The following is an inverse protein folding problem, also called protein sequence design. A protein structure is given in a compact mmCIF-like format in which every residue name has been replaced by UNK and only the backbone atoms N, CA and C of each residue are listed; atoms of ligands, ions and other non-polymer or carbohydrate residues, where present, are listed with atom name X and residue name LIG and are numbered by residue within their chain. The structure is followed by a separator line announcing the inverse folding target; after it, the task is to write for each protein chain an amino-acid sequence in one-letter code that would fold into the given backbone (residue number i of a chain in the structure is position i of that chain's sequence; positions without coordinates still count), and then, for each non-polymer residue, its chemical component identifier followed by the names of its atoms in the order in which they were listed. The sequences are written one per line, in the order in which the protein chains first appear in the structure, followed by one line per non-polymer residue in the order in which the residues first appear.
data_IF_511495358770
#
_entry.id   IF_511495358770
#
_cell.length_a   1.000
_cell.length_b   1.000
_cell.length_c   1.000
_cell.angle_alpha   90.00
_cell.angle_beta   90.00
_cell.angle_gamma   90.00
#
_symmetry.space_group_name_H-M   'P 1'
#
loop_
_entity.id
_entity.type
_entity.pdbx_description
1 polymer ?
#
# COMPACT_ATOMS: atom_id res chain seq x y z
N UNK A 1 26.18 -16.75 -71.00
CA UNK A 1 25.22 -17.00 -70.04
C UNK A 1 25.84 -15.24 -69.32
N UNK A 2 25.31 -14.53 -68.85
CA UNK A 2 25.03 -13.32 -67.60
C UNK A 2 24.17 -14.03 -66.66
N UNK A 3 25.64 -13.62 -65.50
CA UNK A 3 25.24 -13.92 -63.89
C UNK A 3 24.61 -12.93 -63.91
N UNK A 4 23.35 -12.84 -63.14
CA UNK A 4 22.75 -11.80 -62.54
C UNK A 4 22.81 -11.89 -61.21
N UNK A 5 23.60 -11.57 -60.23
CA UNK A 5 23.30 -10.88 -59.08
C UNK A 5 22.36 -10.23 -58.05
N UNK A 6 21.25 -11.22 -57.47
CA UNK A 6 20.76 -10.27 -57.03
C UNK A 6 20.62 -10.34 -55.76
N UNK A 7 21.03 -8.49 -55.33
CA UNK A 7 21.40 -8.29 -53.86
C UNK A 7 20.01 -8.21 -53.39
N UNK A 8 19.98 -8.95 -52.20
CA UNK A 8 18.72 -8.67 -51.14
C UNK A 8 19.23 -7.81 -50.27
N UNK A 9 18.89 -6.51 -50.30
CA UNK A 9 18.39 -5.26 -49.21
C UNK A 9 17.39 -6.00 -48.12
N UNK A 10 18.08 -6.80 -47.07
CA UNK A 10 17.49 -6.48 -45.87
C UNK A 10 17.32 -5.52 -44.95
N UNK A 11 15.58 -5.03 -45.34
CA UNK A 11 15.20 -3.98 -44.46
C UNK A 11 14.96 -4.42 -43.04
N UNK A 12 15.84 -3.96 -42.18
CA UNK A 12 15.72 -4.20 -40.83
C UNK A 12 14.33 -2.96 -40.53
N UNK A 13 13.85 -3.83 -39.68
CA UNK A 13 12.43 -2.83 -39.02
C UNK A 13 13.14 -2.61 -37.74
N UNK A 14 12.99 -1.19 -37.07
CA UNK A 14 13.31 -1.36 -36.09
C UNK A 14 12.49 -0.48 -35.03
N UNK A 15 11.75 -1.85 -34.92
CA UNK A 15 10.20 -1.68 -33.56
C UNK A 15 10.67 -0.46 -32.71
N UNK A 16 10.38 0.94 -33.01
CA UNK A 16 10.65 2.17 -31.96
C UNK A 16 9.63 1.55 -30.60
N UNK A 17 9.71 0.35 -29.87
CA UNK A 17 8.65 0.49 -28.51
C UNK A 17 8.98 1.91 -27.90
N UNK A 18 8.21 3.04 -28.28
CA UNK A 18 7.79 4.16 -27.69
C UNK A 18 6.87 3.78 -26.21
N UNK A 19 7.83 4.01 -24.77
CA UNK A 19 7.05 3.57 -23.61
C UNK A 19 5.66 3.99 -23.95
N UNK A 20 4.79 3.28 -24.15
CA UNK A 20 3.41 3.54 -23.80
C UNK A 20 3.15 4.09 -22.45
N UNK A 21 3.59 5.11 -21.72
CA UNK A 21 3.07 5.63 -19.97
C UNK A 21 1.88 5.13 -19.76
N UNK A 22 1.64 4.27 -19.40
CA UNK A 22 0.67 3.66 -18.59
C UNK A 22 0.35 3.99 -17.74
N UNK A 23 -1.13 4.83 -17.55
CA UNK A 23 -1.45 4.99 -16.03
C UNK A 23 -1.58 4.02 -15.01
N UNK A 24 -0.43 3.68 -14.49
CA UNK A 24 -1.07 2.64 -13.38
C UNK A 24 -1.49 2.88 -11.65
N UNK A 25 -1.66 2.14 -11.43
CA UNK A 25 -2.89 2.06 -10.08
C UNK A 25 -1.81 0.95 -9.18
N UNK A 26 -1.14 2.44 -7.77
CA UNK A 26 -0.49 1.74 -6.96
C UNK A 26 -0.87 1.77 -5.25
N UNK A 27 -0.82 1.34 -4.44
CA UNK A 27 -1.03 1.22 -2.89
C UNK A 27 -0.04 1.38 -2.45
N UNK A 28 -0.06 1.67 -1.22
CA UNK A 28 0.69 1.33 0.08
C UNK A 28 -0.49 1.44 1.19
N UNK A 29 -0.14 0.20 1.91
CA UNK A 29 -0.69 -0.41 3.18
C UNK A 29 0.16 -0.41 4.38
N UNK A 30 -0.04 0.33 5.41
CA UNK A 30 0.44 0.31 6.72
C UNK A 30 -0.11 0.19 7.74
N UNK A 31 0.77 -0.78 8.68
CA UNK A 31 0.16 -1.08 10.09
C UNK A 31 0.92 -0.05 10.95
N UNK A 32 0.08 0.57 12.10
CA UNK A 32 1.31 1.11 13.18
C UNK A 32 1.11 0.39 14.30
N UNK A 33 0.19 -0.80 14.18
CA UNK A 33 0.74 -1.97 15.72
C UNK A 33 1.54 -2.86 15.72
N UNK A 34 2.06 -3.59 16.72
CA UNK A 34 2.72 -4.58 17.10
C UNK A 34 2.33 -5.56 17.38
N UNK A 35 2.45 -6.66 17.53
CA UNK A 35 2.16 -7.89 19.09
C UNK A 35 0.90 -8.33 18.78
N UNK A 36 0.97 -9.84 19.68
CA UNK A 36 -0.19 -10.98 19.08
C UNK A 36 -1.72 -9.96 19.64
N UNK A 37 -1.90 -9.42 20.71
CA UNK A 37 -3.21 -8.51 21.23
C UNK A 37 -3.70 -7.82 20.20
N UNK A 38 -2.85 -7.04 19.02
CA UNK A 38 -3.37 -6.27 18.20
C UNK A 38 -3.05 -6.88 16.80
N UNK A 39 -3.64 -8.08 16.69
CA UNK A 39 -4.07 -9.42 15.35
C UNK A 39 -4.14 -8.80 14.29
N UNK A 40 -5.52 -8.03 14.83
CA UNK A 40 -6.65 -7.37 13.91
C UNK A 40 -6.08 -6.68 12.89
N UNK A 41 -4.88 -5.37 13.03
CA UNK A 41 -4.39 -4.65 12.23
C UNK A 41 -3.63 -5.63 11.00
N UNK A 42 -2.81 -6.25 11.42
CA UNK A 42 -2.07 -6.85 10.84
C UNK A 42 -2.92 -7.93 9.65
N UNK A 43 -4.31 -8.78 10.18
CA UNK A 43 -4.78 -9.50 9.24
C UNK A 43 -5.74 -8.23 8.41
N UNK A 44 -6.02 -7.12 8.80
CA UNK A 44 -6.51 -6.04 8.02
C UNK A 44 -6.02 -5.54 6.93
N UNK A 45 -4.42 -5.58 7.11
CA UNK A 45 -3.26 -5.06 6.02
C UNK A 45 -3.24 -6.09 5.56
N UNK A 46 -2.94 -7.60 6.08
CA UNK A 46 -3.06 -9.12 4.65
C UNK A 46 -3.94 -9.12 3.69
N UNK A 47 -5.24 -9.08 4.22
CA UNK A 47 -6.61 -8.54 3.93
C UNK A 47 -6.76 -7.50 2.23
N UNK A 48 -6.52 -6.31 2.74
CA UNK A 48 -6.41 -5.26 2.38
C UNK A 48 -5.03 -5.22 1.22
N UNK A 49 -3.90 -5.98 0.83
CA UNK A 49 -3.21 -6.58 -0.03
C UNK A 49 -3.68 -7.53 -1.27
N UNK A 50 -4.53 -8.31 -0.49
CA UNK A 50 -5.11 -9.30 -1.22
C UNK A 50 -6.38 -8.60 -2.13
N UNK A 51 -7.34 -7.67 -1.76
CA UNK A 51 -8.40 -6.97 -2.38
C UNK A 51 -7.08 -6.60 -3.28
N UNK A 52 -6.55 -5.72 -3.37
CA UNK A 52 -5.87 -4.26 -4.26
C UNK A 52 -5.26 -5.32 -5.49
N UNK A 53 -4.62 -6.52 -5.11
CA UNK A 53 -4.24 -7.57 -5.71
C UNK A 53 -4.86 -8.30 -7.23
N UNK A 54 -6.50 -8.57 -6.22
CA UNK A 54 -6.92 -9.57 -6.62
C UNK A 54 -8.08 -8.50 -7.81
N UNK A 55 -7.99 -7.19 -7.86
CA UNK A 55 -8.37 -6.06 -8.13
C UNK A 55 -7.40 -5.47 -8.99
N UNK A 56 -6.47 -6.06 -9.60
CA UNK A 56 -5.69 -5.68 -11.20
C UNK A 56 -4.12 -4.76 -10.24
N UNK A 57 -3.98 -4.66 -9.02
CA UNK A 57 -3.27 -3.70 -8.75
C UNK A 57 -1.71 -4.42 -9.04
N UNK A 58 -0.79 -4.93 -9.37
CA UNK A 58 0.48 -5.92 -9.58
C UNK A 58 1.12 -5.55 -8.47
N UNK A 59 1.54 -6.79 -8.39
CA UNK A 59 2.17 -6.54 -6.75
C UNK A 59 3.47 -5.70 -6.87
N UNK A 60 4.07 -5.72 -8.01
CA UNK A 60 5.30 -4.95 -7.82
C UNK A 60 4.57 -2.97 -7.47
N UNK A 61 3.62 -2.80 -7.80
CA UNK A 61 3.29 -1.84 -7.37
C UNK A 61 2.66 -1.47 -5.68
N UNK A 62 2.51 -2.13 -4.98
CA UNK A 62 2.25 -2.59 -3.62
C UNK A 62 3.23 -2.53 -2.73
N UNK A 63 3.23 -1.29 -2.05
CA UNK A 63 4.25 -1.49 -0.70
C UNK A 63 3.23 -1.72 0.57
N UNK A 64 3.87 -2.74 1.34
CA UNK A 64 3.50 -3.28 2.87
C UNK A 64 4.50 -3.04 4.04
N UNK A 65 3.85 -2.12 4.38
CA UNK A 65 4.49 -1.69 5.89
C UNK A 65 3.73 -2.70 6.80
N UNK A 66 4.47 -3.75 7.71
CA UNK A 66 3.63 -4.20 8.82
C UNK A 66 4.62 -4.82 9.53
N UNK A 67 4.61 -4.58 10.94
CA UNK A 67 5.74 -5.50 11.91
C UNK A 67 6.20 -6.29 11.53
N UNK A 68 5.27 -7.46 11.19
CA UNK A 68 5.41 -9.27 10.57
C UNK A 68 5.69 -9.52 12.30
N UNK A 69 4.93 -9.82 13.25
CA UNK A 69 5.33 -10.44 14.29
C UNK A 69 3.90 -11.16 15.15
N UNK A 70 2.61 -11.21 14.29
CA UNK A 70 1.48 -11.94 14.64
C UNK A 70 1.41 -13.27 14.00
N UNK A 71 1.60 -13.65 12.79
CA UNK A 71 1.14 -14.95 12.03
C UNK A 71 2.04 -15.78 12.91
N UNK A 72 3.82 -15.69 13.44
CA UNK A 72 4.19 -16.63 14.26
C UNK A 72 4.32 -16.22 15.65
N UNK A 73 3.84 -15.30 16.40
CA UNK A 73 4.08 -15.53 17.17
C UNK A 73 3.50 -16.93 18.16
N UNK A 74 4.41 -17.12 19.43
CA UNK A 74 4.28 -18.25 20.19
C UNK A 74 2.61 -18.30 20.75
N UNK A 75 1.90 -17.12 20.49
CA UNK A 75 0.44 -17.02 21.14
C UNK A 75 -0.70 -17.52 19.78
N UNK A 76 0.00 -17.18 18.75
CA UNK A 76 -0.78 -17.66 17.77
C UNK A 76 -1.25 -19.27 17.73
N UNK A 77 -3.27 -19.84 17.56
CA UNK A 77 -2.92 -21.11 18.07
C UNK A 77 -2.89 -22.23 16.65
N UNK A 78 -2.51 -21.12 15.37
CA UNK A 78 -2.63 -21.62 13.54
C UNK A 78 -1.10 -21.02 13.29
N UNK A 79 0.10 -21.22 13.46
CA UNK A 79 1.22 -20.53 13.21
C UNK A 79 1.62 -20.59 11.87
N UNK A 80 1.77 -19.54 11.34
CA UNK A 80 1.82 -19.37 9.97
C UNK A 80 0.60 -19.10 9.22
N UNK A 81 0.15 -18.68 10.21
CA UNK A 81 -1.64 -18.17 9.90
C UNK A 81 -1.93 -16.65 10.12
N UNK A 82 -2.56 -15.80 9.29
CA UNK A 82 -3.79 -14.81 9.72
C UNK A 82 -5.07 -14.98 8.96
N UNK A 83 -6.27 -14.64 9.78
CA UNK A 83 -7.99 -14.60 9.43
C UNK A 83 -8.06 -13.52 9.62
N UNK A 84 -8.94 -12.77 8.66
CA UNK A 84 -9.42 -11.69 8.78
C UNK A 84 -10.86 -11.49 8.86
N UNK A 85 -11.82 -13.05 9.53
CA UNK A 85 -12.99 -12.76 9.70
C UNK A 85 -13.31 -14.48 10.29
N UNK A 86 -14.32 -14.80 10.76
CA UNK A 86 -14.89 -16.06 11.12
C UNK A 86 -15.20 -17.03 10.13
N UNK A 87 -14.88 -18.16 10.39
CA UNK A 87 -16.02 -19.08 9.28
C UNK A 87 -17.25 -19.15 9.85
N UNK A 88 -18.11 -18.62 8.69
CA UNK A 88 -19.16 -18.28 8.42
C UNK A 88 -20.14 -19.53 8.76
N UNK A 89 -20.95 -19.76 9.31
CA UNK A 89 -21.83 -20.96 9.47
C UNK A 89 -23.60 -20.65 9.58
N UNK A 90 -24.42 -20.47 8.19
CA UNK A 90 -25.50 -20.85 8.49
C UNK A 90 -26.14 -21.99 8.35
N UNK A 91 -27.44 -21.48 9.01
CA UNK A 91 -28.66 -22.77 8.43
C UNK A 91 -28.96 -22.71 6.78
N UNK A 92 -28.82 -21.79 5.92
CA UNK A 92 -29.38 -21.67 4.91
C UNK A 92 -27.66 -21.56 3.89
N UNK A 93 -26.32 -21.75 4.72
CA UNK A 93 -25.61 -21.22 3.49
C UNK A 93 -24.76 -22.13 3.93
N UNK A 94 -23.76 -23.07 3.08
CA UNK A 94 -22.60 -23.50 2.59
C UNK A 94 -21.78 -23.30 4.06
N UNK A 95 -20.80 -24.13 5.06
CA UNK A 95 -20.05 -23.69 5.65
C UNK A 95 -19.13 -22.46 4.90
N UNK A 96 -18.42 -21.31 5.38
CA UNK A 96 -17.45 -20.67 4.23
C UNK A 96 -16.55 -20.24 5.20
N UNK A 97 -15.18 -21.39 5.16
CA UNK A 97 -14.53 -21.43 5.63
C UNK A 97 -13.39 -20.11 5.16
N UNK A 98 -12.35 -19.20 6.47
CA UNK A 98 -11.90 -17.97 5.99
C UNK A 98 -10.54 -17.96 5.25
N UNK A 99 -10.22 -17.27 4.52
CA UNK A 99 -9.04 -17.62 3.39
C UNK A 99 -7.85 -17.07 4.77
N UNK A 100 -6.88 -18.25 4.80
CA UNK A 100 -5.60 -17.43 5.58
C UNK A 100 -5.35 -16.50 4.65
N UNK A 101 -5.20 -15.19 4.86
CA UNK A 101 -4.65 -14.03 4.32
C UNK A 101 -3.18 -13.39 4.85
N UNK A 102 -2.39 -14.55 5.03
CA UNK A 102 -1.09 -14.13 5.44
C UNK A 102 -0.24 -15.07 4.50
N UNK A 103 -0.49 -15.71 3.79
CA UNK A 103 -0.42 -16.42 2.69
C UNK A 103 -0.62 -15.52 1.55
N UNK A 104 0.92 -15.24 0.32
CA UNK A 104 1.36 -14.75 -0.55
C UNK A 104 1.00 -12.90 -0.03
N UNK A 105 1.09 -12.62 1.18
CA UNK A 105 1.17 -11.38 1.74
C UNK A 105 2.59 -10.93 1.74
N UNK A 106 3.40 -10.55 1.05
CA UNK A 106 4.40 -9.85 0.89
C UNK A 106 4.69 -8.72 1.17
N UNK A 107 5.81 -8.50 2.66
CA UNK A 107 5.63 -7.11 3.84
C UNK A 107 7.48 -6.59 2.91
N UNK A 108 7.23 -5.54 2.82
CA UNK A 108 8.28 -4.80 2.08
C UNK A 108 9.28 -4.05 3.38
N UNK A 109 8.31 -3.35 4.45
CA UNK A 109 8.79 -2.77 5.57
C UNK A 109 8.32 -3.79 6.86
N UNK A 110 9.60 -4.40 7.35
CA UNK A 110 9.05 -5.19 8.21
C UNK A 110 9.89 -4.36 10.17
N UNK A 111 9.30 -5.18 11.37
CA UNK A 111 9.87 -4.51 12.44
C UNK A 111 9.96 -3.06 12.31
N UNK A 112 10.95 -2.76 13.17
CA UNK A 112 11.78 -1.55 13.36
C UNK A 112 11.85 -0.31 12.14
N UNK A 113 11.52 -1.25 10.77
CA UNK A 113 11.42 -0.21 9.86
C UNK A 113 10.33 0.27 9.67
N UNK A 114 9.05 0.17 10.25
CA UNK A 114 8.13 0.66 9.75
C UNK A 114 7.97 1.80 10.82
N UNK A 115 8.07 2.59 10.26
CA UNK A 115 8.33 4.32 10.82
C UNK A 115 7.43 5.23 10.52
N UNK A 116 6.89 6.24 11.01
CA UNK A 116 6.76 7.66 10.30
C UNK A 116 7.40 8.10 8.97
N UNK A 117 8.74 7.95 9.32
CA UNK A 117 9.32 8.80 8.89
C UNK A 117 9.82 7.79 7.14
N UNK A 118 9.84 6.74 7.44
CA UNK A 118 9.84 5.67 6.00
C UNK A 118 8.67 5.70 4.96
N UNK A 119 7.27 5.57 6.27
CA UNK A 119 6.29 5.98 4.96
C UNK A 119 5.68 7.22 4.51
N UNK A 120 6.50 8.55 4.95
CA UNK A 120 6.89 9.51 4.68
C UNK A 120 7.40 9.66 3.24
N UNK A 121 8.45 8.94 3.73
CA UNK A 121 9.72 8.30 2.61
C UNK A 121 9.29 7.58 1.35
N UNK A 122 8.38 6.82 1.59
CA UNK A 122 7.61 5.64 0.42
C UNK A 122 6.73 6.88 -0.32
N UNK A 123 5.97 7.44 0.55
CA UNK A 123 4.83 8.37 -0.43
C UNK A 123 5.27 9.48 -0.80
N UNK A 124 6.51 9.96 -0.66
CA UNK A 124 6.91 10.57 -1.36
C UNK A 124 8.37 10.09 -2.62
N UNK A 125 8.46 9.01 -2.77
CA UNK A 125 9.40 8.36 -3.42
C UNK A 125 10.61 8.68 -2.97
N UNK A 126 11.01 8.51 -1.80
CA UNK A 126 12.90 9.33 -1.59
C UNK A 126 13.13 8.00 -1.30
N UNK A 127 13.46 6.93 -2.29
CA UNK A 127 14.59 5.68 -2.26
C UNK A 127 15.96 5.42 -1.34
N UNK A 128 16.40 7.25 -1.46
CA UNK A 128 17.79 7.24 -0.81
C UNK A 128 17.28 6.85 1.00
N UNK A 129 16.76 7.47 1.17
CA UNK A 129 16.47 8.02 2.72
C UNK A 129 15.32 6.62 3.30
N UNK A 130 15.54 5.61 2.04
CA UNK A 130 14.83 4.39 2.81
C UNK A 130 15.77 3.06 2.32
N UNK A 131 17.11 3.48 2.64
CA UNK A 131 18.11 2.42 2.26
C UNK A 131 17.93 1.49 0.71
N UNK A 132 17.43 2.20 -0.10
CA UNK A 132 17.32 1.69 -1.39
C UNK A 132 15.79 0.66 -1.39
N UNK A 133 15.09 0.29 0.06
CA UNK A 133 13.89 -0.36 -0.38
C UNK A 133 12.87 0.19 -1.50
N UNK A 134 11.76 -0.37 -1.19
CA UNK A 134 10.73 0.18 -2.58
C UNK A 134 9.70 0.71 -1.91
N UNK A 135 9.68 2.26 -2.77
CA UNK A 135 9.09 3.45 -2.23
C UNK A 135 8.06 3.82 -3.83
N UNK A 136 7.10 4.54 -3.61
CA UNK A 136 6.03 5.03 -4.84
C UNK A 136 6.63 5.36 -6.04
N UNK A 137 6.82 4.84 -7.07
CA UNK A 137 7.76 5.25 -8.62
C UNK A 137 6.47 5.96 -9.41
N UNK A 138 6.11 6.83 -8.55
CA UNK A 138 4.40 7.08 -9.29
C UNK A 138 4.68 8.29 -9.89
N UNK A 139 3.73 8.96 -10.89
CA UNK A 139 3.75 10.22 -12.26
C UNK A 139 1.81 10.55 -11.68
N UNK A 140 2.15 11.82 -12.42
CA UNK A 140 0.66 12.72 -12.47
C UNK A 140 -0.47 11.83 -13.19
N UNK A 141 0.07 10.50 -13.70
CA UNK A 141 -1.15 9.96 -14.30
C UNK A 141 -1.44 8.96 -13.78
N UNK A 142 -0.85 8.45 -12.48
CA UNK A 142 -1.07 7.18 -12.11
C UNK A 142 -2.51 7.51 -10.78
N UNK A 143 -2.67 6.54 -10.22
CA UNK A 143 -3.64 6.63 -9.18
C UNK A 143 -3.38 5.86 -7.62
N UNK A 144 -3.25 6.83 -7.02
CA UNK A 144 -2.46 6.06 -5.39
C UNK A 144 -3.66 5.92 -4.71
N UNK A 145 -3.67 4.70 -4.04
CA UNK A 145 -4.54 4.05 -2.78
C UNK A 145 -3.67 4.25 -1.57
N UNK A 146 -3.94 4.77 -0.23
CA UNK A 146 -3.35 4.88 0.33
C UNK A 146 -4.26 3.95 1.32
N UNK A 147 -4.09 3.09 2.55
CA UNK A 147 -4.67 1.83 3.44
C UNK A 147 -4.00 1.95 4.91
N UNK A 148 -4.50 2.91 6.02
CA UNK A 148 -3.57 2.70 7.50
C UNK A 148 -4.74 2.21 8.09
N UNK A 149 -4.35 1.09 8.79
CA UNK A 149 -4.77 0.82 9.82
C UNK A 149 -3.79 0.35 11.48
N UNK A 150 -4.13 1.49 12.60
CA UNK A 150 -4.00 1.15 13.85
C UNK A 150 -4.50 2.09 14.46
N UNK A 151 -4.37 2.03 15.85
CA UNK A 151 -4.45 3.01 16.76
C UNK A 151 -4.12 5.01 16.42
N UNK A 152 -5.15 5.42 17.15
CA UNK A 152 -5.06 6.85 16.86
C UNK A 152 -5.75 7.63 18.51
N UNK A 153 -5.49 9.02 18.05
CA UNK A 153 -5.92 9.75 18.69
C UNK A 153 -5.84 10.74 18.16
N UNK A 154 -6.45 12.16 19.16
CA UNK A 154 -6.50 13.36 18.34
C UNK A 154 -5.31 14.05 17.75
N UNK A 155 -5.69 14.40 16.71
CA UNK A 155 -4.19 14.85 15.99
C UNK A 155 -2.98 14.20 15.69
N UNK A 156 -3.11 12.51 15.43
CA UNK A 156 -2.05 11.68 15.11
C UNK A 156 -2.28 10.20 15.32
N UNK A 157 -1.80 9.73 14.32
CA UNK A 157 -1.72 8.02 13.94
C UNK A 157 -0.46 7.55 14.93
N UNK A 158 -0.85 6.43 15.12
CA UNK A 158 0.67 5.75 16.18
C UNK A 158 1.19 4.98 15.31
N UNK A 159 2.44 4.74 15.46
CA UNK A 159 3.51 3.69 14.59
C UNK A 159 4.19 2.80 15.53
N UNK A 160 4.65 1.53 15.45
CA UNK A 160 5.20 0.49 16.04
C UNK A 160 6.31 1.79 17.56
N UNK A 161 6.79 0.87 18.29
CA UNK A 161 7.03 1.69 19.58
C UNK A 161 6.88 2.93 19.58
N UNK A 162 5.68 3.44 19.57
CA UNK A 162 4.67 4.67 20.12
C UNK A 162 5.21 5.74 19.64
N UNK A 163 5.71 5.57 18.25
CA UNK A 163 6.18 6.60 17.39
C UNK A 163 4.85 7.21 17.02
N UNK A 164 4.57 8.19 16.65
CA UNK A 164 3.48 9.74 15.66
C UNK A 164 3.79 9.38 14.58
N UNK A 165 2.85 10.02 13.62
CA UNK A 165 2.76 11.10 12.81
C UNK A 165 1.49 11.32 13.07
N UNK A 166 1.29 13.10 12.77
CA UNK A 166 0.89 14.24 12.77
C UNK A 166 0.26 14.18 11.99
N UNK A 167 -1.43 15.04 12.20
CA UNK A 167 -2.09 15.44 11.08
C UNK A 167 -1.30 16.53 10.56
N UNK A 168 -0.67 17.30 11.05
CA UNK A 168 0.19 18.60 9.93
C UNK A 168 1.63 17.52 9.39
N UNK A 169 1.72 16.78 9.24
CA UNK A 169 3.01 15.81 9.15
C UNK A 169 2.61 15.34 7.40
N UNK A 170 1.19 14.17 7.87
CA UNK A 170 0.32 13.74 7.11
C UNK A 170 0.27 14.77 5.72
N UNK A 171 -0.57 16.22 6.37
CA UNK A 171 -0.93 17.00 5.48
C UNK A 171 0.20 17.64 4.43
N UNK A 172 1.19 18.15 5.13
CA UNK A 172 2.31 18.46 4.04
C UNK A 172 2.89 17.34 3.34
N UNK A 173 3.13 16.05 3.58
CA UNK A 173 3.07 14.86 2.64
C UNK A 173 2.23 15.43 1.79
N UNK A 174 1.13 14.79 1.75
CA UNK A 174 0.28 14.88 0.83
C UNK A 174 0.05 16.33 0.02
N UNK A 175 0.04 17.09 0.29
CA UNK A 175 0.75 18.53 -0.44
C UNK A 175 2.09 18.19 -0.89
N UNK A 176 3.07 17.73 -0.66
CA UNK A 176 4.17 17.77 -1.60
C UNK A 176 3.77 16.34 -2.48
N UNK A 177 3.55 15.19 -2.07
CA UNK A 177 2.87 14.43 -3.66
C UNK A 177 1.89 15.31 -4.33
N UNK A 178 1.09 16.32 -4.25
CA UNK A 178 0.40 16.87 -5.45
C UNK A 178 1.16 17.97 -5.99
N UNK A 179 2.15 18.56 -5.48
CA UNK A 179 2.99 19.47 -5.80
C UNK A 179 4.17 18.94 -6.68
N UNK A 180 4.33 17.92 -6.08
CA UNK A 180 5.13 17.04 -7.36
C UNK A 180 4.74 15.86 -8.27
N UNK A 181 3.89 16.23 -8.32
CA UNK A 181 3.11 15.35 -9.60
C UNK A 181 2.99 13.91 -9.62
N UNK A 182 2.49 13.60 -8.23
CA UNK A 182 2.85 12.30 -8.12
C UNK A 182 1.54 11.46 -7.95
N UNK A 183 0.76 12.11 -8.76
CA UNK A 183 -0.67 11.29 -8.25
C UNK A 183 -2.12 11.99 -9.36
N UNK A 184 -2.77 11.28 -10.25
CA UNK A 184 -3.64 12.28 -11.03
C UNK A 184 -5.03 11.71 -9.71
N UNK A 185 -5.09 10.63 -8.73
CA UNK A 185 -6.19 10.51 -7.98
C UNK A 185 -5.37 10.27 -6.96
N UNK A 186 -5.89 10.49 -5.58
CA UNK A 186 -5.63 9.79 -4.42
C UNK A 186 -6.63 9.23 -3.58
N UNK A 187 -6.59 8.18 -3.04
CA UNK A 187 -8.11 7.75 -2.33
C UNK A 187 -7.20 7.38 -1.23
N UNK A 188 -7.58 7.83 0.30
CA UNK A 188 -7.31 7.38 1.91
C UNK A 188 -7.95 6.74 2.33
N UNK A 189 -7.89 5.72 3.14
CA UNK A 189 -8.80 5.10 4.24
C UNK A 189 -7.46 4.86 5.23
N UNK A 190 -8.53 5.30 6.31
CA UNK A 190 -7.71 4.97 7.97
C UNK A 190 -8.77 4.59 8.77
N UNK A 191 -8.04 3.60 9.18
CA UNK A 191 -8.60 2.87 10.09
C UNK A 191 -7.44 3.62 11.53
N UNK A 192 -8.20 4.00 12.59
CA UNK A 192 -7.82 4.76 13.73
C UNK A 192 -9.15 5.22 14.33
N UNK A 193 -8.90 5.29 16.17
CA UNK A 193 -9.31 6.07 16.82
C UNK A 193 -9.54 7.64 16.64
N UNK A 194 -10.37 8.41 16.23
CA UNK A 194 -9.70 10.10 16.13
C UNK A 194 -9.47 10.31 14.73
N UNK A 195 -9.68 9.07 13.35
CA UNK A 195 -9.04 9.63 12.43
C UNK A 195 -9.36 10.99 11.93
N UNK A 196 -10.97 11.01 12.02
CA UNK A 196 -11.17 12.29 11.65
C UNK A 196 -10.39 13.81 11.95
N UNK A 197 -9.93 13.35 13.12
CA UNK A 197 -9.34 14.56 13.38
C UNK A 197 -7.69 14.28 12.64
N UNK A 198 -7.65 13.83 12.04
CA UNK A 198 -6.33 13.84 10.75
C UNK A 198 -7.02 14.98 10.15
N UNK A 199 -7.86 14.61 9.31
CA UNK A 199 -8.18 15.59 8.54
C UNK A 199 -9.05 16.99 8.69
N UNK A 200 -9.16 17.63 9.85
CA UNK A 200 -9.63 19.14 9.82
C UNK A 200 -9.37 20.24 9.18
N UNK A 201 -8.10 20.33 7.96
CA UNK A 201 -7.78 20.19 7.31
C UNK A 201 -8.23 20.33 5.67
N UNK A 202 -8.96 20.79 4.78
CA UNK A 202 -9.56 20.05 3.78
C UNK A 202 -8.99 20.12 2.65
N UNK A 203 -8.72 19.20 1.89
CA UNK A 203 -7.89 18.68 0.77
C UNK A 203 -8.59 19.57 -0.75
N UNK A 204 -8.78 21.15 -0.78
CA UNK A 204 -9.82 21.40 -1.85
C UNK A 204 -8.86 21.32 -2.98
N UNK A 205 -9.10 21.13 -4.27
CA UNK A 205 -8.53 21.08 -5.69
C UNK A 205 -6.97 20.36 -5.28
N UNK A 206 -7.08 19.29 -4.43
CA UNK A 206 -5.59 18.12 -4.34
C UNK A 206 -5.97 16.93 -5.35
N UNK A 207 -7.10 16.90 -5.78
CA UNK A 207 -7.86 15.25 -6.03
C UNK A 207 -7.42 13.92 -5.18
N UNK A 208 -7.51 14.87 -3.51
CA UNK A 208 -7.47 13.54 -2.55
C UNK A 208 -9.11 13.23 -2.29
N UNK A 209 -9.53 11.68 -2.05
CA UNK A 209 -10.62 11.51 -1.40
C UNK A 209 -10.37 10.80 -0.05
N UNK A 210 -10.97 11.19 1.33
CA UNK A 210 -10.25 10.29 2.35
C UNK A 210 -11.68 10.05 3.18
N UNK A 211 -11.68 8.88 3.36
CA UNK A 211 -12.68 8.19 4.49
C UNK A 211 -11.66 7.67 5.67
N UNK A 212 -12.40 8.26 6.41
CA UNK A 212 -11.96 7.33 8.20
C UNK A 212 -13.06 6.89 9.06
N UNK A 213 -12.49 5.71 10.08
CA UNK A 213 -13.37 4.92 10.58
C UNK A 213 -13.97 5.47 11.87
N UNK A 214 -13.39 6.96 11.80
CA UNK A 214 -14.17 7.54 13.29
C UNK A 214 -14.09 9.34 12.81
N UNK A 215 -14.67 9.72 13.78
CA UNK A 215 -15.16 11.43 13.56
C UNK A 215 -13.43 11.64 14.82
#
# INVERSE_FOLDING_TARGET
MKSVRFVFKALAFIFLCLPYVTADHWAVIVVGSRGYWIYRHQSDACHAYHVVRDHGIPERNIILMMYDDVAHDPNNPLPGTLYNRPTITSSTVQIIEPKNVYDGCHVEYTGDTVTPENFIHVLLGNKTATNGKRVLETTKLDRVFINFVDHGANGYIVFPRTRKLTAHQLHCTLLQMYTNNRYKELVLYMEACHAGSMFTNPFKNHNIFVTTAAN
#
